data_IF_416438397671
#
_entry.id   IF_416438397671
#
_cell.length_a   1.000
_cell.length_b   1.000
_cell.length_c   1.000
_cell.angle_alpha   90.00
_cell.angle_beta   90.00
_cell.angle_gamma   90.00
#
_symmetry.space_group_name_H-M   'P 1'
#
loop_
_entity.id
_entity.type
_entity.pdbx_description
1 polymer ?
#
# COMPACT_ATOMS: atom_id res chain seq x y z
N UNK A 1 -3.01 29.44 -15.68
CA UNK A 1 -2.45 28.73 -15.72
C UNK A 1 -2.27 27.60 -17.31
N UNK A 2 -1.16 28.01 -17.26
CA UNK A 2 -0.03 26.85 -18.40
C UNK A 2 0.21 25.68 -18.36
N UNK A 3 -0.39 24.58 -19.41
CA UNK A 3 0.46 23.25 -19.30
C UNK A 3 1.46 22.88 -20.08
N UNK A 4 2.90 22.78 -19.36
CA UNK A 4 3.81 22.26 -19.91
C UNK A 4 3.66 20.88 -20.17
N UNK A 5 4.13 20.37 -21.15
CA UNK A 5 4.03 18.20 -22.09
C UNK A 5 5.79 17.93 -21.15
N UNK A 6 5.74 17.20 -19.97
CA UNK A 6 6.92 16.93 -19.77
C UNK A 6 7.00 15.39 -20.69
N UNK A 7 8.01 15.50 -21.26
CA UNK A 7 8.70 13.96 -21.82
C UNK A 7 9.72 13.65 -20.88
N UNK A 8 9.16 12.31 -20.21
CA UNK A 8 9.73 11.61 -19.68
C UNK A 8 10.96 10.72 -20.19
N UNK A 9 10.81 11.06 -21.89
CA UNK A 9 12.41 10.33 -22.42
C UNK A 9 13.41 11.32 -22.44
N UNK A 10 13.62 12.36 -21.33
CA UNK A 10 14.86 13.05 -20.90
C UNK A 10 15.31 12.91 -19.90
N UNK A 11 13.88 12.23 -18.86
CA UNK A 11 14.73 11.94 -17.57
C UNK A 11 14.92 10.42 -17.21
N UNK A 12 15.90 10.16 -17.78
CA UNK A 12 16.79 8.46 -17.79
C UNK A 12 15.55 7.34 -18.00
N UNK A 13 15.22 7.16 -18.75
CA UNK A 13 14.53 6.17 -19.81
C UNK A 13 14.20 4.90 -18.96
N UNK A 14 12.89 3.99 -18.94
CA UNK A 14 12.57 3.20 -19.65
C UNK A 14 11.22 2.46 -18.20
N UNK A 15 10.97 3.24 -17.67
CA UNK A 15 9.81 2.63 -16.84
C UNK A 15 8.64 2.99 -16.93
N UNK A 16 8.67 4.85 -17.48
CA UNK A 16 7.34 5.47 -17.90
C UNK A 16 6.87 5.48 -19.17
N UNK A 17 7.27 4.41 -20.04
CA UNK A 17 6.72 4.67 -21.46
C UNK A 17 5.45 4.39 -21.37
N UNK A 18 4.02 5.40 -21.82
CA UNK A 18 3.03 5.20 -21.44
C UNK A 18 2.42 6.00 -20.50
N UNK A 19 3.53 6.67 -19.92
CA UNK A 19 2.68 8.18 -19.12
C UNK A 19 3.33 9.16 -19.05
N UNK A 20 2.30 9.94 -19.81
CA UNK A 20 2.49 11.66 -20.05
C UNK A 20 1.92 12.67 -18.91
N UNK A 21 2.82 12.98 -18.64
CA UNK A 21 2.04 13.95 -17.40
C UNK A 21 2.50 15.18 -17.68
N UNK A 22 1.15 16.03 -17.72
CA UNK A 22 1.71 17.52 -17.90
C UNK A 22 1.94 18.05 -16.62
N UNK A 23 3.15 19.00 -16.57
CA UNK A 23 2.98 19.74 -15.89
C UNK A 23 2.83 21.26 -16.42
N UNK A 24 2.14 22.20 -15.28
CA UNK A 24 1.77 23.39 -15.51
C UNK A 24 3.48 24.55 -15.75
N UNK A 25 3.21 24.94 -17.35
CA UNK A 25 4.06 26.20 -17.39
C UNK A 25 3.53 27.74 -16.60
N UNK A 26 4.74 28.43 -15.81
CA UNK A 26 4.53 29.31 -15.39
C UNK A 26 3.82 30.50 -16.02
N UNK A 27 3.19 31.42 -15.74
CA UNK A 27 2.48 32.69 -15.82
C UNK A 27 4.08 33.40 -16.54
N UNK A 28 4.91 33.38 -16.30
CA UNK A 28 6.22 34.47 -16.56
C UNK A 28 7.28 33.58 -17.88
N UNK A 29 6.70 32.11 -17.87
CA UNK A 29 6.71 31.85 -19.87
C UNK A 29 6.27 31.84 -20.56
N UNK A 30 5.13 31.84 -20.33
CA UNK A 30 3.87 32.61 -21.39
C UNK A 30 4.53 33.87 -21.80
N UNK A 31 4.52 34.88 -21.06
CA UNK A 31 4.63 36.03 -21.05
C UNK A 31 5.89 36.47 -21.92
N UNK A 32 6.94 35.97 -21.95
CA UNK A 32 8.33 35.51 -22.85
C UNK A 32 8.07 35.69 -23.96
N UNK A 33 7.50 34.52 -24.44
CA UNK A 33 6.54 33.96 -25.61
C UNK A 33 5.57 34.88 -26.73
N UNK A 34 5.26 35.86 -25.92
CA UNK A 34 4.31 36.85 -26.21
C UNK A 34 4.91 37.42 -26.83
N UNK A 35 6.23 38.24 -26.36
CA UNK A 35 7.32 39.32 -26.56
C UNK A 35 8.58 39.43 -27.32
N UNK A 36 8.46 38.19 -28.12
CA UNK A 36 9.40 38.25 -29.70
C UNK A 36 8.95 38.56 -30.97
N UNK A 37 9.59 39.35 -31.40
CA UNK A 37 9.15 40.46 -32.71
C UNK A 37 8.90 39.20 -33.81
N UNK A 38 8.36 39.05 -34.35
CA UNK A 38 7.54 38.20 -35.69
C UNK A 38 8.96 38.64 -36.73
N UNK A 39 9.69 37.71 -36.83
CA UNK A 39 10.68 37.50 -38.23
C UNK A 39 9.78 37.06 -39.40
N UNK A 40 9.26 37.73 -40.62
CA UNK A 40 8.85 37.54 -41.37
C UNK A 40 9.98 36.82 -42.52
N UNK A 41 9.82 35.38 -42.72
CA UNK A 41 10.04 34.75 -44.03
C UNK A 41 9.38 33.40 -44.47
N UNK A 42 8.81 33.83 -45.03
CA UNK A 42 7.85 33.28 -46.13
C UNK A 42 8.71 31.75 -46.65
N UNK A 43 8.60 30.60 -45.75
CA UNK A 43 8.50 29.14 -45.96
C UNK A 43 7.58 28.33 -46.06
N UNK A 44 6.96 27.61 -46.38
CA UNK A 44 5.78 26.87 -46.20
C UNK A 44 5.87 25.47 -45.73
N UNK A 45 6.33 25.36 -44.38
CA UNK A 45 7.30 23.98 -43.57
C UNK A 45 6.14 22.90 -44.31
N UNK A 46 6.47 21.90 -44.07
CA UNK A 46 5.84 20.68 -44.57
C UNK A 46 4.89 20.16 -43.30
N UNK A 47 3.58 19.94 -43.74
CA UNK A 47 2.55 19.62 -43.39
C UNK A 47 2.81 18.60 -41.48
N UNK A 48 3.25 19.05 -40.51
CA UNK A 48 3.65 18.08 -39.47
C UNK A 48 1.88 17.54 -39.02
N UNK A 49 1.82 16.44 -39.17
CA UNK A 49 0.56 15.51 -39.13
C UNK A 49 0.15 15.73 -37.67
N UNK A 50 -0.56 16.28 -36.99
CA UNK A 50 -0.98 16.92 -35.48
C UNK A 50 -1.49 15.39 -35.46
N UNK A 51 -0.91 14.11 -34.59
CA UNK A 51 -1.69 13.27 -33.84
C UNK A 51 -2.56 13.97 -33.54
N UNK A 52 -3.90 13.21 -33.29
CA UNK A 52 -5.07 13.69 -31.99
C UNK A 52 -4.64 13.73 -31.28
N UNK A 53 -5.07 14.70 -30.28
CA UNK A 53 -4.58 14.90 -28.89
C UNK A 53 -5.01 13.57 -28.01
N UNK A 54 -3.99 12.58 -27.26
CA UNK A 54 -4.75 11.66 -27.12
C UNK A 54 -5.88 11.94 -25.96
N UNK A 55 -7.36 12.08 -25.96
CA UNK A 55 -7.89 12.37 -24.59
C UNK A 55 -7.57 11.96 -23.11
N UNK A 56 -7.12 11.89 -22.56
CA UNK A 56 -7.14 11.45 -21.27
C UNK A 56 -8.08 11.30 -20.20
N UNK A 57 -7.87 10.25 -19.82
CA UNK A 57 -9.22 9.14 -18.78
C UNK A 57 -8.78 9.37 -17.77
N UNK A 58 -9.26 9.46 -16.48
CA UNK A 58 -9.02 9.19 -14.87
C UNK A 58 -9.37 7.90 -15.12
N UNK A 59 -8.86 7.04 -14.13
CA UNK A 59 -9.11 5.70 -13.72
C UNK A 59 -8.88 6.39 -12.39
N UNK A 60 -9.86 4.56 -11.65
CA UNK A 60 -9.96 4.71 -10.41
C UNK A 60 -10.40 3.71 -9.72
N UNK A 61 -9.34 3.17 -8.64
CA UNK A 61 -9.07 1.45 -8.21
C UNK A 61 -8.54 2.13 -6.93
N UNK A 62 -7.92 0.76 -6.42
CA UNK A 62 -7.32 0.60 -4.92
C UNK A 62 -6.24 -0.30 -5.14
N UNK A 63 -5.28 -0.04 -4.78
CA UNK A 63 -3.88 -0.83 -4.90
C UNK A 63 -3.43 -0.94 -3.40
N UNK A 64 -3.87 -1.16 -2.32
CA UNK A 64 -3.94 -1.13 -1.50
C UNK A 64 -5.25 -2.00 -0.44
N UNK A 65 -5.22 -3.76 -0.57
CA UNK A 65 -6.41 -4.49 -0.39
C UNK A 65 -5.79 -5.66 0.57
N UNK A 66 -6.47 -5.95 1.59
CA UNK A 66 -6.42 -6.80 2.10
C UNK A 66 -7.76 -8.32 2.49
N UNK A 67 -6.97 -9.19 2.29
CA UNK A 67 -8.40 -10.53 2.04
C UNK A 67 -7.93 -11.31 3.50
N UNK A 68 -8.42 -12.40 3.45
CA UNK A 68 -8.43 -13.70 4.04
C UNK A 68 -7.22 -14.45 4.23
N UNK A 69 -5.96 -13.88 3.26
CA UNK A 69 -4.80 -14.41 3.17
C UNK A 69 -3.90 -13.50 3.76
N UNK A 70 -4.71 -12.09 4.36
CA UNK A 70 -3.22 -11.03 5.28
C UNK A 70 -3.62 -12.26 6.82
N UNK A 71 -2.61 -12.13 7.84
CA UNK A 71 -2.45 -12.66 9.01
C UNK A 71 -3.25 -11.77 10.04
N UNK A 72 -3.45 -10.75 9.74
CA UNK A 72 -4.12 -9.56 10.92
C UNK A 72 -5.92 -9.50 10.00
N UNK A 73 -6.32 -9.73 8.88
CA UNK A 73 -7.45 -9.75 7.88
C UNK A 73 -8.21 -11.21 8.25
N UNK A 74 -7.50 -12.12 8.51
CA UNK A 74 -8.01 -12.95 9.18
C UNK A 74 -8.45 -13.27 10.57
N UNK A 75 -7.40 -12.75 11.28
CA UNK A 75 -7.28 -12.84 12.80
C UNK A 75 -8.34 -11.71 12.68
N UNK A 76 -8.92 -10.69 12.42
CA UNK A 76 -10.29 -10.07 12.94
C UNK A 76 -10.95 -10.38 11.98
N UNK A 77 -11.54 -11.33 11.46
CA UNK A 77 -12.40 -11.59 11.47
C UNK A 77 -12.91 -11.68 9.42
N UNK A 78 -11.90 -11.84 8.61
CA UNK A 78 -12.41 -11.28 7.44
C UNK A 78 -12.53 -12.62 6.54
N UNK A 79 -13.43 -13.11 5.92
CA UNK A 79 -13.99 -14.25 5.21
C UNK A 79 -13.41 -14.35 3.75
N UNK A 80 -13.62 -13.01 3.32
CA UNK A 80 -13.54 -12.63 1.75
C UNK A 80 -12.46 -13.31 1.30
N UNK A 81 -12.42 -13.61 0.01
CA UNK A 81 -11.23 -13.95 -0.53
C UNK A 81 -10.61 -13.26 -1.66
N UNK A 82 -9.39 -13.46 -2.17
CA UNK A 82 -9.19 -12.34 -3.33
C UNK A 82 -9.71 -12.58 -4.79
N UNK A 83 -10.61 -13.49 -4.55
CA UNK A 83 -11.70 -13.54 -5.78
C UNK A 83 -12.82 -12.71 -5.11
N UNK A 84 -13.32 -12.28 -3.84
CA UNK A 84 -14.03 -11.99 -3.31
C UNK A 84 -13.70 -10.49 -3.58
N UNK A 85 -12.67 -9.78 -3.12
CA UNK A 85 -11.89 -8.49 -3.73
C UNK A 85 -12.42 -8.34 -5.11
N UNK A 86 -11.64 -9.20 -6.16
CA UNK A 86 -12.10 -8.54 -7.05
C UNK A 86 -13.42 -8.80 -8.10
N UNK A 87 -14.63 -9.23 -7.21
CA UNK A 87 -15.73 -9.30 -7.49
C UNK A 87 -16.50 -8.03 -6.90
N UNK A 88 -16.34 -7.74 -5.83
CA UNK A 88 -15.91 -6.17 -5.49
C UNK A 88 -16.31 -4.70 -5.90
N UNK A 89 -14.69 -5.21 -6.63
CA UNK A 89 -14.09 -4.18 -6.91
C UNK A 89 -14.83 -4.09 -8.88
N UNK A 90 -15.35 -5.46 -9.18
CA UNK A 90 -16.27 -5.21 -10.69
C UNK A 90 -17.91 -4.72 -9.96
N UNK A 91 -18.04 -4.31 -8.96
CA UNK A 91 -19.14 -3.49 -8.38
C UNK A 91 -20.57 -4.63 -8.12
N UNK A 92 -19.72 -5.91 -7.94
CA UNK A 92 -20.82 -7.12 -7.24
C UNK A 92 -20.75 -7.26 -5.74
N UNK A 93 -21.58 -7.85 -5.08
CA UNK A 93 -21.76 -7.56 -3.74
C UNK A 93 -21.21 -8.69 -2.97
N UNK A 94 -20.45 -8.67 -2.26
CA UNK A 94 -19.75 -9.76 -1.33
C UNK A 94 -20.44 -9.80 -0.12
N UNK A 95 -20.60 -11.17 0.81
CA UNK A 95 -20.96 -10.93 2.05
C UNK A 95 -19.96 -10.17 3.34
N UNK A 96 -20.32 -9.38 3.93
CA UNK A 96 -19.96 -8.84 5.39
C UNK A 96 -19.83 -10.22 6.68
N UNK A 97 -18.76 -10.90 7.14
CA UNK A 97 -19.12 -11.49 8.49
C UNK A 97 -19.99 -11.12 9.25
N UNK A 98 -20.56 -9.77 9.24
CA UNK A 98 -21.56 -9.12 10.50
C UNK A 98 -22.82 -8.86 9.99
N UNK A 99 -23.19 -9.81 9.04
CA UNK A 99 -24.90 -10.63 8.05
C UNK A 99 -25.33 -9.51 7.25
N UNK A 100 -24.32 -8.75 6.41
CA UNK A 100 -24.88 -7.86 5.70
C UNK A 100 -23.69 -7.66 4.41
N UNK A 101 -24.30 -7.48 3.04
CA UNK A 101 -23.39 -7.10 1.89
C UNK A 101 -22.88 -5.64 1.87
N UNK A 102 -21.48 -5.97 1.42
CA UNK A 102 -20.82 -5.05 0.87
C UNK A 102 -21.33 -5.31 -1.18
N UNK A 103 -21.20 -3.72 -1.30
CA UNK A 103 -21.24 -3.21 -2.62
C UNK A 103 -20.86 -1.98 -3.56
N UNK A 104 -20.58 -2.00 -4.61
CA UNK A 104 -19.69 -0.62 -4.69
C UNK A 104 -21.18 -0.02 -5.72
N UNK A 105 -21.09 1.27 -5.63
CA UNK A 105 -22.04 2.13 -6.40
C UNK A 105 -21.83 2.21 -7.43
N UNK A 106 -20.32 2.12 -8.11
CA UNK A 106 -19.48 2.39 -9.15
C UNK A 106 -18.59 1.12 -8.96
N UNK A 107 -18.41 0.27 -10.09
CA UNK A 107 -17.06 -0.83 -10.30
C UNK A 107 -15.98 0.10 -10.65
N UNK A 108 -14.45 0.06 -10.05
CA UNK A 108 -13.07 0.41 -10.17
C UNK A 108 -12.97 0.18 -11.41
N UNK A 109 -11.92 1.03 -12.22
CA UNK A 109 -11.17 0.68 -13.13
C UNK A 109 -10.11 -0.77 -12.99
N UNK A 110 -9.39 -0.53 -11.80
CA UNK A 110 -8.34 -1.67 -11.53
C UNK A 110 -8.32 -1.60 -10.10
N UNK A 111 -7.63 -2.65 -9.70
CA UNK A 111 -7.45 -3.09 -8.40
C UNK A 111 -6.52 -4.46 -8.24
N UNK A 112 -6.00 -4.62 -7.01
CA UNK A 112 -4.39 -4.87 -6.57
C UNK A 112 -4.80 -5.48 -5.46
N UNK A 113 -5.02 -7.04 -4.73
CA UNK A 113 -4.93 -7.41 -3.67
C UNK A 113 -3.57 -7.69 -3.07
N UNK A 114 -3.28 -6.92 -2.20
CA UNK A 114 -1.73 -6.93 -1.18
C UNK A 114 -1.33 -7.58 -0.40
N UNK A 115 -2.54 -8.90 0.18
CA UNK A 115 -2.02 -9.21 1.35
C UNK A 115 -0.52 -9.18 1.65
N UNK A 116 0.03 -9.19 3.22
CA UNK A 116 1.06 -9.41 3.68
C UNK A 116 1.88 -10.98 3.18
N UNK A 117 2.83 -10.55 2.20
CA UNK A 117 3.59 -11.54 2.10
C UNK A 117 4.57 -12.22 3.28
N UNK A 118 4.60 -11.74 4.47
CA UNK A 118 4.59 -12.75 5.90
C UNK A 118 3.67 -13.25 6.39
N UNK A 119 3.61 -14.26 6.10
CA UNK A 119 2.72 -15.04 7.16
C UNK A 119 1.96 -15.09 5.84
N UNK A 120 1.98 -15.14 4.52
CA UNK A 120 0.81 -15.16 3.65
C UNK A 120 -0.20 -16.48 3.79
N UNK A 121 -1.60 -16.28 4.62
CA UNK A 121 -2.38 -17.36 4.28
C UNK A 121 -2.16 -18.03 5.63
N UNK A 122 -0.91 -18.25 6.61
CA UNK A 122 -0.80 -19.09 7.69
C UNK A 122 -1.62 -18.82 8.94
N UNK A 123 -2.32 -17.94 9.12
CA UNK A 123 -3.16 -17.70 10.14
C UNK A 123 -4.61 -18.52 9.66
N UNK A 124 -4.91 -18.69 8.67
CA UNK A 124 -6.22 -19.19 7.91
C UNK A 124 -5.97 -20.81 7.95
N UNK A 125 -4.16 -21.16 7.40
CA UNK A 125 -4.28 -22.25 7.40
C UNK A 125 -3.99 -23.44 8.80
N UNK A 126 -3.90 -22.22 9.73
CA UNK A 126 -3.39 -22.78 10.91
C UNK A 126 -5.00 -22.89 11.39
N UNK A 127 -6.19 -22.24 11.48
CA UNK A 127 -7.33 -21.83 11.86
C UNK A 127 -7.84 -23.58 11.07
N UNK A 128 -7.65 -23.46 10.31
CA UNK A 128 -8.72 -24.86 9.17
C UNK A 128 -8.23 -25.86 9.54
N UNK A 129 -9.06 -26.83 10.72
CA UNK A 129 -8.35 -28.04 11.03
C UNK A 129 -8.17 -29.45 10.08
N UNK A 130 -8.91 -28.81 8.61
CA UNK A 130 -8.66 -29.69 7.95
C UNK A 130 -6.87 -29.99 6.87
N UNK A 131 -6.61 -28.99 7.21
CA UNK A 131 -5.22 -28.51 6.86
C UNK A 131 -3.96 -29.48 7.49
N UNK A 132 -2.62 -29.49 6.35
CA UNK A 132 -1.79 -30.17 7.25
C UNK A 132 -1.15 -29.35 8.21
N UNK A 133 -0.79 -28.16 7.84
CA UNK A 133 -0.37 -27.01 8.74
C UNK A 133 -1.22 -27.22 10.00
N UNK A 134 -2.09 -26.92 10.14
CA UNK A 134 -3.27 -27.26 11.84
C UNK A 134 -3.12 -28.08 12.32
N UNK A 135 -2.23 -29.05 12.27
CA UNK A 135 -1.97 -30.48 13.24
C UNK A 135 -0.45 -29.85 13.72
N UNK A 136 0.10 -28.62 13.40
CA UNK A 136 1.45 -28.03 14.32
C UNK A 136 1.06 -27.72 15.77
N UNK A 137 1.63 -27.71 17.08
CA UNK A 137 1.14 -27.66 17.92
C UNK A 137 1.02 -25.83 18.16
N UNK A 138 2.04 -25.03 17.15
CA UNK A 138 1.67 -23.98 16.92
C UNK A 138 0.25 -23.29 16.48
N UNK A 139 -0.66 -24.33 15.72
CA UNK A 139 -1.67 -24.22 15.24
C UNK A 139 -2.63 -23.81 16.38
N UNK A 140 -2.93 -24.96 17.10
CA UNK A 140 -3.96 -25.20 18.22
C UNK A 140 -4.30 -23.91 18.95
N UNK A 141 -3.78 -22.72 19.14
CA UNK A 141 -4.86 -21.71 19.86
C UNK A 141 -5.50 -21.08 18.66
N UNK A 142 -5.28 -21.34 17.22
CA UNK A 142 -6.25 -20.54 16.53
C UNK A 142 -7.15 -21.05 15.81
N UNK A 143 -7.37 -23.34 16.07
CA UNK A 143 -8.11 -23.69 15.36
C UNK A 143 -9.48 -23.09 15.43
N UNK A 144 -10.49 -23.27 14.30
CA UNK A 144 -11.68 -22.56 14.78
C UNK A 144 -11.92 -20.80 14.70
N UNK A 145 -10.61 -20.54 14.82
CA UNK A 145 -11.00 -18.48 14.39
C UNK A 145 -12.06 -17.98 14.14
N UNK A 146 -12.23 -18.67 12.90
CA UNK A 146 -13.50 -18.03 12.02
C UNK A 146 -14.74 -19.13 11.79
N UNK A 147 -14.77 -20.03 13.20
CA UNK A 147 -15.77 -20.88 12.51
C UNK A 147 -17.09 -19.94 13.06
N UNK A 148 -18.44 -20.48 12.72
CA UNK A 148 -19.72 -19.50 12.84
C UNK A 148 -19.86 -19.38 13.97
N UNK A 149 -19.92 -20.03 15.03
CA UNK A 149 -20.07 -19.98 16.51
C UNK A 149 -19.07 -18.74 16.87
N UNK A 150 -17.54 -18.66 16.55
CA UNK A 150 -16.54 -17.60 16.95
C UNK A 150 -17.19 -16.58 15.92
N UNK A 151 -17.60 -16.18 15.32
CA UNK A 151 -17.83 -15.03 14.64
C UNK A 151 -18.48 -13.54 15.30
N UNK A 152 -18.60 -13.65 16.55
CA UNK A 152 -19.71 -12.88 17.65
C UNK A 152 -19.12 -11.40 17.31
N UNK A 153 -20.02 -10.67 17.12
CA UNK A 153 -19.55 -9.08 17.47
C UNK A 153 -19.46 -8.26 18.48
N UNK A 154 -19.57 -9.20 19.79
CA UNK A 154 -19.48 -8.66 21.12
C UNK A 154 -18.13 -8.05 21.55
N UNK A 155 -17.96 -7.15 22.69
CA UNK A 155 -16.82 -6.96 23.43
C UNK A 155 -15.37 -7.95 23.23
N UNK A 156 -16.13 -9.26 23.81
CA UNK A 156 -14.95 -9.97 24.24
C UNK A 156 -14.18 -11.12 23.42
N UNK A 157 -15.34 -10.75 22.11
CA UNK A 157 -15.46 -11.56 21.16
C UNK A 157 -14.11 -10.33 20.14
N UNK A 158 -14.14 -9.04 20.36
CA UNK A 158 -13.35 -7.91 19.52
C UNK A 158 -11.74 -8.33 20.29
N UNK A 159 -11.79 -7.91 21.78
CA UNK A 159 -10.62 -8.76 22.77
C UNK A 159 -10.03 -9.67 22.47
N UNK A 160 -10.56 -10.69 22.35
CA UNK A 160 -10.02 -11.85 21.76
C UNK A 160 -9.26 -12.01 20.39
N UNK A 161 -10.01 -11.39 19.36
CA UNK A 161 -9.27 -11.10 18.15
C UNK A 161 -7.92 -10.32 18.10
N UNK A 162 -8.33 -8.99 18.95
CA UNK A 162 -7.16 -8.19 19.23
C UNK A 162 -5.83 -8.75 19.40
N UNK A 163 -6.02 -9.88 20.96
CA UNK A 163 -5.34 -10.50 21.41
C UNK A 163 -4.46 -12.05 21.09
N UNK A 164 -5.53 -12.55 19.79
CA UNK A 164 -4.99 -13.21 18.87
C UNK A 164 -3.99 -12.97 17.95
N UNK A 165 -4.45 -11.81 17.54
CA UNK A 165 -3.24 -10.91 16.36
C UNK A 165 -1.99 -10.65 16.87
N UNK A 166 -2.05 -9.90 18.16
CA UNK A 166 -0.83 -9.34 19.20
C UNK A 166 -0.07 -10.91 19.39
N UNK A 167 -0.79 -12.05 19.98
CA UNK A 167 -0.10 -13.12 20.10
C UNK A 167 0.60 -14.03 18.35
N UNK A 168 -0.20 -13.90 17.93
CA UNK A 168 0.49 -14.52 16.61
C UNK A 168 1.43 -14.40 15.71
N UNK A 169 1.59 -12.94 15.67
CA UNK A 169 2.81 -11.90 15.31
C UNK A 169 4.16 -12.11 16.07
N UNK A 170 3.80 -12.27 17.25
CA UNK A 170 4.80 -12.32 18.34
C UNK A 170 5.98 -13.88 18.40
N UNK A 171 4.58 -14.35 18.23
CA UNK A 171 4.69 -16.07 18.69
C UNK A 171 5.13 -16.53 17.31
N UNK A 172 4.73 -16.42 15.80
CA UNK A 172 4.94 -16.82 14.65
C UNK A 172 6.87 -16.55 14.45
N UNK A 173 6.97 -15.51 14.62
CA UNK A 173 8.45 -14.94 14.10
C UNK A 173 9.05 -15.81 14.94
N UNK A 174 8.91 -15.52 16.46
CA UNK A 174 9.65 -16.60 17.62
C UNK A 174 9.93 -18.17 16.95
N UNK A 175 9.14 -18.46 16.96
CA UNK A 175 8.89 -19.71 16.83
C UNK A 175 9.87 -20.25 15.49
N UNK A 176 8.92 -19.54 14.09
CA UNK A 176 9.92 -19.56 12.86
C UNK A 176 11.72 -19.39 12.94
N UNK A 177 11.66 -18.32 13.58
CA UNK A 177 13.62 -17.74 13.89
C UNK A 177 13.70 -19.01 14.93
N UNK A 178 13.42 -19.74 15.89
CA UNK A 178 14.23 -20.26 16.83
C UNK A 178 14.20 -21.99 16.23
N UNK A 179 13.70 -22.26 14.99
CA UNK A 179 13.39 -23.45 14.29
C UNK A 179 12.28 -24.44 14.97
N UNK A 180 11.84 -23.82 15.95
CA UNK A 180 10.58 -24.80 16.54
C UNK A 180 9.63 -24.91 15.96
N UNK A 181 9.28 -24.20 14.63
CA UNK A 181 7.97 -24.03 13.71
C UNK A 181 8.70 -24.26 12.23
N UNK A 182 8.80 -25.09 11.31
CA UNK A 182 9.44 -25.32 10.31
C UNK A 182 9.20 -24.32 9.12
N UNK A 183 10.29 -23.53 8.66
CA UNK A 183 10.47 -22.28 8.19
C UNK A 183 9.66 -22.94 7.02
N UNK A 184 9.95 -24.23 5.62
CA UNK A 184 9.85 -24.71 4.62
C UNK A 184 8.25 -24.87 4.63
N UNK A 185 7.65 -25.49 5.81
CA UNK A 185 5.89 -25.65 6.10
C UNK A 185 5.54 -24.22 6.00
N UNK A 186 5.71 -23.38 6.37
CA UNK A 186 5.39 -22.55 6.75
C UNK A 186 5.64 -21.07 4.96
N UNK A 187 6.43 -21.65 4.04
CA UNK A 187 7.04 -21.05 2.94
C UNK A 187 5.71 -22.16 2.06
N UNK A 188 5.46 -23.01 2.65
CA UNK A 188 4.40 -24.04 1.54
C UNK A 188 3.42 -23.43 1.89
N UNK A 189 2.94 -22.94 2.69
CA UNK A 189 1.18 -22.21 3.19
C UNK A 189 1.21 -20.67 2.26
N UNK A 190 2.63 -20.14 2.37
CA UNK A 190 2.62 -18.86 1.32
C UNK A 190 2.70 -19.37 -0.06
N UNK A 191 3.64 -20.45 -0.57
CA UNK A 191 3.52 -20.47 -2.01
C UNK A 191 2.55 -20.90 -2.33
N UNK A 192 1.40 -20.99 -1.57
CA UNK A 192 0.34 -21.92 -1.88
C UNK A 192 -0.79 -20.23 -2.04
N UNK A 193 -1.01 -20.11 -0.88
CA UNK A 193 -1.60 -18.51 -1.31
C UNK A 193 -1.54 -17.19 -1.83
N UNK A 194 0.07 -17.56 -2.22
CA UNK A 194 0.24 -16.68 -3.42
C UNK A 194 -0.21 -16.85 -4.83
N UNK A 195 0.08 -18.31 -4.78
CA UNK A 195 -0.15 -18.82 -6.50
C UNK A 195 -2.08 -18.90 -6.36
N UNK A 196 -2.69 -18.75 -5.74
CA UNK A 196 -4.40 -18.56 -5.21
C UNK A 196 -4.23 -16.99 -5.37
N UNK A 197 -3.67 -16.09 -4.86
CA UNK A 197 -3.94 -14.59 -5.13
C UNK A 197 -3.26 -14.56 -7.06
N UNK A 198 -2.47 -15.40 -7.16
CA UNK A 198 -2.39 -15.05 -8.58
C UNK A 198 -3.56 -15.45 -9.95
N UNK A 199 -3.14 -16.30 -9.19
CA UNK A 199 -4.61 -17.26 -10.68
C UNK A 199 -6.27 -16.32 -9.85
N UNK A 200 -6.68 -15.91 -9.15
CA UNK A 200 -7.59 -14.80 -8.92
C UNK A 200 -7.24 -13.69 -9.74
N UNK A 201 -6.52 -12.81 -9.46
CA UNK A 201 -5.89 -11.83 -10.45
C UNK A 201 -5.84 -11.58 -12.11
N UNK A 202 -5.05 -13.11 -12.52
CA UNK A 202 -5.22 -13.17 -13.87
C UNK A 202 -7.03 -13.69 -14.32
N UNK A 203 -7.55 -14.76 -14.02
CA UNK A 203 -8.82 -14.80 -13.54
C UNK A 203 -10.24 -13.55 -13.97
N UNK A 204 -9.63 -12.33 -13.23
CA UNK A 204 -10.55 -11.50 -13.61
C UNK A 204 -10.06 -10.06 -14.05
N UNK A 205 -8.97 -10.56 -14.73
CA UNK A 205 -7.82 -9.44 -15.62
C UNK A 205 -9.07 -9.09 -16.93
N UNK A 206 -9.18 -7.99 -16.85
CA UNK A 206 -10.46 -7.78 -18.47
C UNK A 206 -10.22 -6.29 -19.03
N UNK A 207 -8.66 -6.80 -19.76
CA UNK A 207 -7.88 -5.45 -20.11
C UNK A 207 -8.79 -4.71 -21.26
N UNK A 208 -8.96 -3.50 -20.66
CA UNK A 208 -10.11 -2.03 -21.33
C UNK A 208 -10.75 -1.87 -21.07
N UNK A 209 -11.51 -2.97 -19.88
CA UNK A 209 -12.81 -2.57 -18.76
C UNK A 209 -12.05 -2.88 -17.57
N UNK A 210 -11.40 -3.54 -16.96
CA UNK A 210 -10.93 -3.85 -15.67
C UNK A 210 -9.71 -4.38 -15.55
N UNK A 211 -8.89 -3.96 -15.03
CA UNK A 211 -7.45 -4.16 -14.76
C UNK A 211 -7.09 -4.67 -13.41
N UNK A 212 -6.90 -5.97 -13.43
CA UNK A 212 -5.92 -6.43 -11.75
C UNK A 212 -4.55 -6.63 -12.39
N UNK A 213 -3.87 -7.03 -11.13
CA UNK A 213 -2.61 -6.94 -11.12
C UNK A 213 -2.21 -8.10 -10.06
N UNK A 214 -1.35 -9.06 -10.08
CA UNK A 214 -0.95 -10.12 -8.90
C UNK A 214 -0.21 -8.87 -8.37
N UNK A 215 0.05 -9.00 -6.83
CA UNK A 215 0.63 -7.89 -5.90
C UNK A 215 0.52 -8.49 -4.47
N UNK A 216 1.46 -7.68 -4.06
CA UNK A 216 1.70 -8.06 -2.20
C UNK A 216 2.24 -7.36 -1.84
N UNK A 217 2.01 -7.03 0.13
CA UNK A 217 2.60 -6.12 0.65
C UNK A 217 3.61 -6.66 1.52
N UNK A 218 5.34 -6.35 1.31
CA UNK A 218 6.71 -6.20 1.52
C UNK A 218 5.78 -5.81 2.99
N UNK A 219 5.66 -6.69 3.84
CA UNK A 219 5.71 -6.20 5.38
C UNK A 219 6.89 -5.90 6.34
N UNK A 220 7.89 -4.50 5.90
CA UNK A 220 9.12 -4.60 6.96
C UNK A 220 8.85 -3.42 7.97
N UNK A 221 10.33 -3.76 9.14
CA UNK A 221 10.27 -2.59 9.75
C UNK A 221 11.76 -2.32 10.28
N UNK A 222 12.24 -1.09 10.91
CA UNK A 222 13.22 -1.01 11.50
C UNK A 222 13.13 -1.66 13.05
N UNK A 223 14.27 -2.19 13.63
CA UNK A 223 14.39 -2.51 14.68
C UNK A 223 13.32 -1.89 16.00
N UNK A 224 13.28 -0.28 15.73
CA UNK A 224 12.27 0.44 16.34
C UNK A 224 11.09 0.65 16.19
N UNK A 225 10.53 -0.19 15.33
CA UNK A 225 9.25 -0.47 14.97
C UNK A 225 9.19 0.58 13.56
N UNK A 226 9.91 1.44 13.44
CA UNK A 226 9.89 2.49 11.69
C UNK A 226 9.31 1.62 10.89
N UNK A 227 8.35 2.54 9.91
CA UNK A 227 7.25 1.34 9.17
C UNK A 227 8.20 1.55 7.83
N UNK A 228 8.30 0.33 7.12
CA UNK A 228 8.85 0.40 5.95
C UNK A 228 8.25 -0.29 4.77
N UNK A 229 6.92 -0.81 5.06
CA UNK A 229 6.20 -1.50 4.22
C UNK A 229 6.14 -0.68 2.76
N UNK A 230 5.73 -1.90 1.35
CA UNK A 230 5.31 -1.29 -0.13
C UNK A 230 4.87 -2.41 -0.03
N UNK A 231 3.83 -1.75 -1.11
CA UNK A 231 2.90 -2.67 -2.15
C UNK A 231 3.59 -2.97 -3.51
N UNK A 232 4.39 -4.31 -3.37
CA UNK A 232 4.89 -4.91 -4.90
C UNK A 232 3.71 -5.34 -5.80
N UNK A 233 3.67 -4.37 -7.52
CA UNK A 233 2.63 -4.73 -8.34
C UNK A 233 3.71 -5.05 -9.44
N UNK A 234 3.14 -5.85 -9.88
CA UNK A 234 3.67 -6.54 -10.74
C UNK A 234 2.71 -6.44 -11.95
N UNK A 235 3.09 -6.28 -13.14
CA UNK A 235 3.00 -5.61 -14.74
C UNK A 235 1.92 -6.82 -15.47
N UNK A 236 2.22 -8.28 -14.76
CA UNK A 236 1.40 -9.18 -15.49
C UNK A 236 1.55 -10.44 -14.77
N UNK A 237 1.00 -11.39 -14.66
CA UNK A 237 0.38 -12.56 -13.63
C UNK A 237 1.43 -13.89 -14.18
N UNK A 238 2.41 -13.84 -15.82
CA UNK A 238 2.78 -14.98 -16.62
C UNK A 238 4.53 -14.69 -15.47
N UNK A 239 5.27 -16.04 -15.36
CA UNK A 239 6.35 -16.53 -14.94
C UNK A 239 6.85 -15.58 -13.13
N UNK A 240 5.78 -15.33 -12.64
CA UNK A 240 6.04 -14.35 -11.21
C UNK A 240 6.90 -15.59 -10.68
N UNK A 241 7.71 -15.19 -9.71
CA UNK A 241 8.38 -15.86 -8.56
C UNK A 241 7.31 -16.64 -7.46
N UNK A 242 7.89 -17.60 -7.64
CA UNK A 242 7.43 -19.07 -6.88
C UNK A 242 6.90 -18.81 -5.29
N UNK A 243 7.38 -17.70 -4.50
CA UNK A 243 7.07 -17.15 -3.38
C UNK A 243 7.52 -15.32 -3.60
N UNK A 244 6.47 -14.49 -2.59
CA UNK A 244 6.64 -12.92 -2.79
C UNK A 244 8.14 -12.83 -1.61
N UNK A 245 8.84 -11.89 -2.35
CA UNK A 245 10.03 -11.80 -1.27
C UNK A 245 9.36 -10.70 -0.10
N UNK A 246 9.82 -11.15 1.04
CA UNK A 246 9.23 -10.87 2.03
C UNK A 246 10.65 -10.77 3.64
N UNK A 247 9.97 -10.36 4.42
CA UNK A 247 10.84 -10.14 5.66
C UNK A 247 11.56 -11.13 5.92
N UNK A 248 11.00 -12.08 5.57
CA UNK A 248 11.87 -13.72 5.71
C UNK A 248 13.06 -13.75 4.80
N UNK A 249 13.37 -12.69 3.68
CA UNK A 249 14.66 -12.66 3.17
C UNK A 249 15.28 -11.85 3.30
N UNK A 250 14.98 -10.78 3.58
CA UNK A 250 15.52 -8.98 4.14
C UNK A 250 14.35 -8.47 5.03
N UNK A 251 14.94 -7.67 5.90
CA UNK A 251 14.23 -6.45 6.09
C UNK A 251 14.78 -4.91 5.55
N UNK A 252 15.36 -5.17 4.98
CA UNK A 252 16.08 -3.94 3.95
C UNK A 252 15.80 -3.68 3.24
N UNK A 253 14.93 -2.48 2.25
CA UNK A 253 14.27 -2.23 1.10
C UNK A 253 15.05 -2.61 0.03
N UNK A 254 16.34 -2.30 0.60
CA UNK A 254 16.89 -2.14 -1.04
C UNK A 254 17.65 -3.70 -1.48
N UNK A 255 17.58 -4.75 -0.64
CA UNK A 255 17.18 -5.58 -1.13
C UNK A 255 16.48 -6.14 -1.47
N UNK A 256 14.97 -6.04 -1.73
CA UNK A 256 14.05 -5.78 -2.28
C UNK A 256 13.86 -5.02 -3.58
N UNK A 257 14.79 -4.19 -3.65
CA UNK A 257 14.96 -3.09 -5.06
C UNK A 257 16.07 -4.53 -5.69
N UNK A 258 17.05 -4.86 -5.15
CA UNK A 258 17.79 -5.65 -5.98
C UNK A 258 17.30 -6.69 -6.14
N UNK A 259 16.00 -7.04 -5.70
CA UNK A 259 15.52 -8.37 -6.26
C UNK A 259 14.42 -8.05 -7.32
N UNK A 260 14.00 -6.81 -7.38
CA UNK A 260 12.99 -6.59 -8.42
C UNK A 260 14.01 -6.26 -9.41
N UNK A 261 15.24 -6.01 -9.41
CA UNK A 261 16.03 -5.60 -11.18
C UNK A 261 16.51 -6.77 -11.15
N UNK A 262 16.95 -7.96 -10.38
CA UNK A 262 17.02 -9.16 -10.61
C UNK A 262 15.73 -9.72 -11.90
N UNK A 263 14.50 -9.53 -11.47
CA UNK A 263 13.23 -9.73 -11.99
C UNK A 263 13.13 -9.40 -13.14
N UNK A 264 13.60 -8.11 -12.97
CA UNK A 264 13.11 -7.29 -14.54
C UNK A 264 14.44 -7.62 -15.59
N UNK A 265 15.74 -8.07 -15.03
CA UNK A 265 16.43 -8.48 -15.85
C UNK A 265 15.99 -10.24 -16.77
N UNK A 266 15.26 -10.61 -16.04
CA UNK A 266 14.43 -11.83 -16.69
C UNK A 266 13.39 -11.28 -17.35
N UNK A 267 13.06 -9.99 -17.59
CA UNK A 267 11.91 -10.09 -18.08
C UNK A 267 10.61 -9.90 -16.96
N UNK A 268 10.55 -9.79 -16.14
CA UNK A 268 9.44 -9.72 -15.25
C UNK A 268 9.17 -8.61 -14.52
N UNK A 269 8.48 -7.55 -15.10
CA UNK A 269 8.40 -5.79 -14.27
C UNK A 269 7.69 -5.58 -13.26
N UNK A 270 8.12 -4.89 -12.39
CA UNK A 270 7.41 -4.38 -11.65
C UNK A 270 7.80 -3.06 -10.90
N UNK A 271 6.64 -2.69 -9.92
CA UNK A 271 6.96 -1.44 -9.31
C UNK A 271 6.64 -1.42 -7.72
N UNK A 272 7.27 -0.87 -6.57
CA UNK A 272 7.08 -0.87 -5.07
C UNK A 272 6.25 0.42 -5.51
N UNK A 273 5.51 0.72 -4.05
CA UNK A 273 4.16 1.35 -4.01
C UNK A 273 4.62 1.52 -1.73
N UNK A 274 5.84 2.61 -1.53
CA UNK A 274 5.94 2.75 -0.54
C UNK A 274 4.47 3.36 0.32
N UNK A 275 4.85 2.91 1.85
CA UNK A 275 3.12 3.75 2.30
C UNK A 275 3.30 3.67 4.07
N UNK A 276 2.61 4.36 4.75
CA UNK A 276 2.49 4.78 5.50
C UNK A 276 4.08 5.59 6.32
N UNK A 277 4.62 6.13 5.40
CA UNK A 277 5.70 6.78 5.73
C UNK A 277 5.60 7.86 7.01
N UNK A 278 4.47 8.19 7.63
CA UNK A 278 4.58 9.15 8.54
C UNK A 278 4.53 8.32 9.70
N UNK A 279 4.27 6.96 9.98
CA UNK A 279 4.58 5.86 10.84
C UNK A 279 6.20 5.67 10.97
N UNK A 280 6.93 5.93 9.74
CA UNK A 280 8.23 5.40 9.72
C UNK A 280 9.62 5.38 10.72
N UNK A 281 9.19 6.49 11.38
CA UNK A 281 10.41 7.11 12.34
C UNK A 281 11.43 7.43 11.58
N UNK A 282 11.21 8.64 10.47
CA UNK A 282 12.25 9.20 9.50
C UNK A 282 12.91 8.13 9.29
N UNK A 283 12.44 7.18 8.73
CA UNK A 283 13.22 5.73 8.02
C UNK A 283 12.45 5.72 6.39
N UNK A 284 11.83 6.11 5.99
CA UNK A 284 10.74 5.85 4.68
C UNK A 284 11.98 7.15 3.63
N UNK A 285 12.12 8.35 4.22
CA UNK A 285 12.96 8.99 3.15
C UNK A 285 13.69 9.50 3.76
N UNK A 286 14.81 9.13 4.30
CA UNK A 286 15.80 9.33 5.14
C UNK A 286 17.05 9.50 4.16
N UNK A 287 18.19 10.26 4.79
CA UNK A 287 18.96 10.66 3.49
C UNK A 287 20.28 10.20 4.02
N UNK A 288 20.22 8.70 3.63
CA UNK A 288 21.03 7.94 4.26
C UNK A 288 20.33 6.51 3.32
N UNK A 289 21.66 5.99 3.15
CA UNK A 289 21.45 3.90 2.88
C UNK A 289 20.70 3.17 4.34
N UNK A 290 20.56 1.84 3.87
CA UNK A 290 20.78 0.79 5.12
C UNK A 290 21.91 0.60 5.83
N UNK A 291 23.10 0.80 5.18
CA UNK A 291 24.43 0.96 6.34
C UNK A 291 24.81 2.46 6.48
N UNK A 292 24.06 3.29 6.74
CA UNK A 292 24.15 4.61 7.14
C UNK A 292 25.09 5.38 6.34
N UNK A 293 25.26 5.19 5.05
CA UNK A 293 26.11 5.93 4.56
C UNK A 293 25.45 6.98 3.44
N UNK A 294 25.58 8.19 3.32
CA UNK A 294 24.95 9.35 2.63
C UNK A 294 24.44 8.76 0.69
N UNK A 295 23.61 9.28 0.60
CA UNK A 295 23.20 8.75 -0.72
C UNK A 295 23.46 8.71 -2.25
N UNK A 296 24.11 8.30 -2.67
CA UNK A 296 24.80 8.03 -3.97
C UNK A 296 23.71 7.64 -5.37
N UNK A 297 24.62 8.42 -6.38
CA UNK A 297 23.60 8.18 -7.79
C UNK A 297 23.38 6.88 -7.57
N UNK A 298 24.26 6.05 -7.37
CA UNK A 298 23.66 4.18 -7.54
C UNK A 298 22.08 3.71 -7.05
N UNK A 299 22.35 4.23 -5.12
CA UNK A 299 20.89 4.21 -4.68
C UNK A 299 20.05 4.76 -5.23
N UNK A 300 20.06 6.34 -5.89
CA UNK A 300 18.80 7.36 -6.32
C UNK A 300 18.21 7.15 -7.42
N UNK A 301 19.48 6.26 -8.45
CA UNK A 301 18.55 5.64 -9.95
C UNK A 301 17.72 4.05 -9.41
N UNK A 302 18.22 3.40 -8.39
CA UNK A 302 17.74 1.90 -8.30
C UNK A 302 16.38 2.67 -7.79
N UNK A 303 16.57 3.46 -6.68
CA UNK A 303 15.08 3.93 -5.86
C UNK A 303 14.17 4.35 -6.94
N UNK A 304 14.45 5.24 -7.59
CA UNK A 304 13.35 5.80 -8.15
C UNK A 304 13.03 4.54 -9.24
N UNK A 305 13.61 4.06 -10.07
CA UNK A 305 13.52 3.24 -10.49
C UNK A 305 12.38 1.82 -10.13
N UNK A 306 12.46 1.66 -9.50
CA UNK A 306 11.59 0.49 -8.26
C UNK A 306 10.33 1.27 -7.44
N UNK A 307 10.82 2.60 -6.98
CA UNK A 307 9.70 3.25 -6.28
C UNK A 307 9.33 4.72 -6.74
N UNK A 308 8.69 4.45 -8.03
CA UNK A 308 8.44 5.74 -8.82
C UNK A 308 6.53 6.24 -8.39
N UNK A 309 5.97 5.71 -7.75
CA UNK A 309 4.86 6.02 -6.61
C UNK A 309 4.76 6.01 -5.47
N UNK A 310 4.66 6.43 -4.56
CA UNK A 310 4.31 6.97 -3.35
C UNK A 310 2.75 6.78 -2.94
N UNK A 311 2.24 6.41 -2.24
CA UNK A 311 1.02 6.03 -1.15
C UNK A 311 0.68 7.57 -0.52
N UNK A 312 0.02 8.78 -0.49
CA UNK A 312 0.36 9.55 0.14
C UNK A 312 -0.92 9.97 1.33
N UNK A 313 -1.71 9.33 1.54
CA UNK A 313 -2.66 9.24 2.41
C UNK A 313 -3.28 7.39 1.96
N UNK A 314 -3.70 6.81 3.55
CA UNK A 314 -4.61 5.83 3.70
C UNK A 314 -5.57 6.03 5.03
N UNK A 315 -6.25 5.38 5.70
CA UNK A 315 -6.73 5.65 6.64
C UNK A 315 -6.32 5.75 7.66
N UNK A 316 -4.55 5.11 7.96
CA UNK A 316 -3.59 5.52 8.99
C UNK A 316 -3.23 6.83 8.99
N UNK A 317 -3.71 7.52 8.35
CA UNK A 317 -3.63 8.79 8.42
C UNK A 317 -2.66 9.33 7.09
N UNK A 318 -2.54 10.44 6.97
CA UNK A 318 -1.79 11.54 6.00
C UNK A 318 -0.16 11.42 5.84
N UNK A 319 -0.02 10.79 4.75
CA UNK A 319 2.07 10.66 4.50
C UNK A 319 2.31 12.08 3.97
N UNK A 320 1.58 12.95 3.59
CA UNK A 320 1.65 14.24 2.71
C UNK A 320 2.89 15.30 3.22
N UNK A 321 2.45 15.76 4.47
CA UNK A 321 3.22 16.67 5.69
C UNK A 321 2.65 16.57 7.04
N UNK A 322 3.15 17.24 7.97
CA UNK A 322 3.16 17.06 9.27
C UNK A 322 3.00 19.17 8.97
N UNK A 323 2.56 19.59 10.43
CA UNK A 323 2.62 20.90 10.66
C UNK A 323 3.75 21.34 10.89
N UNK A 324 4.93 20.57 11.61
CA UNK A 324 6.31 21.13 12.26
C UNK A 324 6.69 21.58 10.92
N UNK A 325 6.39 20.71 9.46
CA UNK A 325 7.38 20.57 9.12
C UNK A 325 6.59 21.68 7.44
N UNK A 326 5.76 21.93 7.76
CA UNK A 326 4.77 22.79 7.26
C UNK A 326 3.90 23.52 8.00
N UNK A 327 4.34 24.67 8.38
CA UNK A 327 4.27 25.56 9.17
C UNK A 327 2.75 26.97 8.98
N UNK A 328 3.15 27.54 8.00
CA UNK A 328 2.13 28.15 6.98
C UNK A 328 1.12 27.36 6.23
N UNK A 329 1.14 26.00 6.25
CA UNK A 329 -0.23 25.67 5.51
C UNK A 329 -1.10 24.97 6.70
N UNK A 330 -2.32 25.41 6.58
CA UNK A 330 -3.48 25.64 7.35
C UNK A 330 -3.97 24.40 7.44
N UNK A 331 -3.76 23.37 6.16
CA UNK A 331 -4.31 22.07 6.02
C UNK A 331 -3.29 20.93 6.52
N UNK A 332 -2.15 21.25 6.76
CA UNK A 332 -0.97 20.71 7.33
C UNK A 332 -1.31 19.70 8.17
N UNK A 333 -2.20 19.87 9.44
CA UNK A 333 -2.66 19.10 10.41
C UNK A 333 -4.31 18.31 10.17
N UNK A 334 -4.43 18.03 8.63
CA UNK A 334 -5.24 16.99 8.69
C UNK A 334 -4.88 15.75 8.02
N UNK A 335 -5.63 15.06 9.21
CA UNK A 335 -5.96 13.49 9.17
C UNK A 335 -4.71 13.02 9.68
N UNK A 336 -3.59 13.55 10.40
CA UNK A 336 -2.72 13.33 11.04
C UNK A 336 -2.74 12.14 12.02
N UNK A 337 -1.60 11.08 11.92
CA UNK A 337 -1.87 10.10 13.11
C UNK A 337 -0.05 9.89 12.75
N UNK A 338 0.28 10.11 14.01
CA UNK A 338 2.16 10.56 14.88
C UNK A 338 2.45 9.19 15.32
N UNK A 339 2.08 7.93 15.23
CA UNK A 339 2.58 7.07 15.63
C UNK A 339 3.48 6.51 15.05
N UNK A 340 4.14 5.29 15.18
CA UNK A 340 4.66 4.43 14.25
C UNK A 340 4.00 3.41 14.49
N UNK A 341 3.48 2.39 13.37
CA UNK A 341 2.78 1.80 12.86
C UNK A 341 2.18 0.91 14.05
N UNK A 342 1.82 0.00 14.68
CA UNK A 342 1.61 -0.55 15.74
C UNK A 342 1.68 -0.32 17.04
N UNK A 343 2.44 0.71 17.24
CA UNK A 343 3.04 1.28 18.64
C UNK A 343 2.23 2.29 19.33
N UNK A 344 2.61 2.54 20.15
CA UNK A 344 2.27 4.39 21.25
C UNK A 344 3.55 5.22 21.35
N UNK A 345 4.35 4.37 20.23
CA UNK A 345 5.81 5.47 20.30
C UNK A 345 5.31 6.36 19.43
N UNK A 346 5.82 7.72 19.43
CA UNK A 346 5.97 8.67 18.33
C UNK A 346 6.94 8.35 16.97
N UNK A 347 6.19 8.61 15.92
CA UNK A 347 7.29 8.52 14.73
C UNK A 347 8.05 9.73 14.52
N UNK A 348 9.21 9.99 14.04
CA UNK A 348 9.80 11.24 13.89
C UNK A 348 9.23 11.95 12.57
N UNK A 349 9.39 12.98 12.79
CA UNK A 349 8.39 13.70 11.23
C UNK A 349 9.78 13.91 10.36
N UNK A 350 10.67 14.56 10.38
CA UNK A 350 11.78 14.52 9.74
C UNK A 350 11.94 13.08 8.52
N UNK A 351 12.24 12.67 7.83
CA UNK A 351 12.41 11.62 6.81
C UNK A 351 10.77 11.05 6.87
N UNK A 352 9.82 11.29 7.21
CA UNK A 352 8.84 10.57 6.91
C UNK A 352 7.73 11.04 6.40
N UNK A 353 7.66 12.14 5.31
CA UNK A 353 6.39 12.91 4.74
C UNK A 353 7.28 13.55 3.55
N UNK A 354 6.50 12.84 2.32
CA UNK A 354 6.46 13.06 1.03
C UNK A 354 6.72 14.43 0.40
N UNK A 355 6.15 15.37 1.63
CA UNK A 355 6.62 16.92 0.91
C UNK A 355 7.83 17.01 1.31
N UNK A 356 8.64 17.07 2.10
CA UNK A 356 10.09 17.13 2.41
C UNK A 356 10.60 16.06 1.82
N UNK A 357 10.25 14.72 1.52
CA UNK A 357 11.30 14.29 0.39
C UNK A 357 11.26 14.87 -1.19
N UNK A 358 10.38 15.45 -1.26
CA UNK A 358 10.36 16.10 -2.84
C UNK A 358 11.21 17.12 -2.60
N UNK A 359 11.52 18.29 -1.85
CA UNK A 359 12.38 18.56 -1.21
C UNK A 359 14.17 18.41 -0.92
N UNK A 360 13.81 17.81 -0.60
CA UNK A 360 14.84 16.78 -0.68
C UNK A 360 15.46 16.56 -2.02
N UNK A 361 15.03 15.68 -2.37
CA UNK A 361 15.07 15.08 -4.38
C UNK A 361 15.51 16.27 -4.77
N UNK A 362 15.03 17.47 -4.72
CA UNK A 362 15.84 18.72 -5.36
C UNK A 362 16.82 18.99 -5.32
N UNK A 363 17.33 19.00 -3.83
CA UNK A 363 18.25 19.68 -3.03
C UNK A 363 19.62 18.51 -3.83
N UNK A 364 18.99 17.62 -3.54
CA UNK A 364 20.21 16.31 -4.40
C UNK A 364 20.84 16.15 -5.92
N UNK A 365 19.41 16.30 -6.66
CA UNK A 365 19.70 17.07 -7.85
C UNK A 365 20.17 18.08 -8.39
N UNK A 366 20.42 19.12 -7.77
CA UNK A 366 21.53 20.40 -7.78
C UNK A 366 23.00 19.38 -7.15
N UNK A 367 23.06 18.90 -6.47
CA UNK A 367 24.31 18.11 -5.95
C UNK A 367 24.76 17.35 -6.97
N UNK A 368 24.10 17.17 -8.47
CA UNK A 368 24.28 16.23 -9.35
C UNK A 368 24.09 14.89 -9.08
N UNK A 369 23.27 14.65 -8.14
CA UNK A 369 22.53 13.08 -7.68
C UNK A 369 21.25 13.01 -8.29
N UNK A 370 20.70 11.73 -9.33
CA UNK A 370 19.58 11.42 -9.38
C UNK A 370 19.00 12.05 -8.25
N UNK A 371 17.68 12.50 -8.52
CA UNK A 371 16.29 12.72 -7.71
C UNK A 371 15.63 11.36 -7.00
N UNK A 372 15.89 10.88 -5.86
CA UNK A 372 15.39 9.50 -5.76
C UNK A 372 13.50 9.45 -5.82
N UNK A 373 13.30 10.92 -5.04
CA UNK A 373 11.93 11.04 -5.16
C UNK A 373 11.28 12.18 -5.91
N UNK A 374 11.26 11.59 -6.89
CA UNK A 374 10.62 11.87 -8.46
C UNK A 374 9.62 11.16 -8.72
N UNK A 375 8.73 10.81 -7.39
CA UNK A 375 7.51 9.83 -7.98
C UNK A 375 6.55 10.80 -8.01
N UNK A 376 5.34 10.09 -8.32
CA UNK A 376 3.94 10.15 -8.53
C UNK A 376 3.34 9.72 -7.19
N UNK A 377 1.90 10.25 -6.84
CA UNK A 377 0.90 9.71 -6.13
C UNK A 377 -0.30 9.09 -6.21
N UNK A 378 -0.49 8.36 -5.06
CA UNK A 378 -1.82 7.31 -5.01
C UNK A 378 -2.48 7.56 -3.95
N UNK A 379 -3.58 7.54 -3.66
CA UNK A 379 -4.63 7.15 -2.24
C UNK A 379 -5.14 6.20 -2.83
N UNK A 380 -4.96 4.98 -1.29
CA UNK A 380 -5.41 3.76 -1.52
C UNK A 380 -6.20 3.49 -0.29
N UNK A 381 -7.27 2.72 -0.08
CA UNK A 381 -7.78 2.32 1.29
C UNK A 381 -7.08 1.17 2.42
N UNK A 382 -6.46 0.36 2.43
CA UNK A 382 -5.14 -0.46 3.29
C UNK A 382 -7.01 -1.12 3.70
N UNK A 383 -7.60 -1.11 3.01
CA UNK A 383 -8.87 -2.41 3.89
C UNK A 383 -8.28 -3.83 3.98
N UNK A 384 -8.64 -4.26 5.21
CA UNK A 384 -8.69 -5.69 5.59
C UNK A 384 -10.04 -6.16 5.85
N UNK A 385 -10.82 -5.38 4.78
CA UNK A 385 -12.09 -6.64 4.88
C UNK A 385 -12.37 -6.74 3.02
N UNK A 386 -11.44 -7.07 2.47
CA UNK A 386 -11.55 -7.31 0.85
C UNK A 386 -12.03 -6.18 0.05
N UNK A 387 -12.92 -4.72 0.85
CA UNK A 387 -14.27 -4.06 0.12
C UNK A 387 -13.46 -2.73 0.84
N UNK A 388 -13.19 -1.69 0.23
CA UNK A 388 -13.11 -0.13 -0.07
C UNK A 388 -14.42 0.88 -0.14
N UNK A 389 -14.97 1.60 0.47
CA UNK A 389 -15.64 2.10 -0.15
C UNK A 389 -15.17 3.75 -0.22
N UNK A 390 -15.77 4.34 -1.21
CA UNK A 390 -15.47 5.37 -1.71
C UNK A 390 -16.60 6.65 -1.28
N UNK A 391 -17.40 6.27 -0.49
CA UNK A 391 -18.83 7.32 -0.21
C UNK A 391 -18.89 7.30 1.53
N UNK A 392 -18.60 8.11 1.99
CA UNK A 392 -18.12 8.18 3.52
C UNK A 392 -19.76 7.77 3.75
N UNK A 393 -20.73 7.96 3.81
CA UNK A 393 -22.30 7.34 3.94
C UNK A 393 -22.40 5.58 3.75
N UNK A 394 -21.48 4.86 3.27
CA UNK A 394 -21.76 3.38 2.81
C UNK A 394 -20.39 3.22 3.46
N UNK A 395 -19.42 3.74 4.15
CA UNK A 395 -18.14 3.45 4.83
C UNK A 395 -18.85 2.14 5.60
N UNK A 396 -17.93 0.99 5.34
CA UNK A 396 -18.42 -0.12 6.45
C UNK A 396 -17.99 -1.02 7.04
N UNK A 397 -16.28 -1.10 6.90
CA UNK A 397 -14.68 -1.65 7.57
C UNK A 397 -14.06 -1.52 6.96
N UNK A 398 -12.76 -1.23 8.39
CA UNK A 398 -11.52 -1.28 7.93
C UNK A 398 -11.11 -2.78 8.12
N UNK A 399 -11.35 -3.33 9.35
CA UNK A 399 -10.84 -4.86 10.05
C UNK A 399 -11.93 -5.43 9.79
N UNK A 400 -12.54 -6.04 8.86
CA UNK A 400 -13.39 -7.14 9.06
C UNK A 400 -14.54 -6.59 9.83
N UNK A 401 -14.25 -7.97 10.84
CA UNK A 401 -15.93 -8.15 11.77
C UNK A 401 -15.45 -6.86 12.99
N UNK A 402 -14.62 -7.01 13.27
CA UNK A 402 -14.22 -5.65 14.52
C UNK A 402 -14.81 -4.26 14.64
N UNK A 403 -14.44 -4.00 13.30
CA UNK A 403 -15.44 -2.50 12.97
C UNK A 403 -16.42 -2.20 11.93
N UNK A 404 -16.89 -3.34 11.91
CA UNK A 404 -17.75 -3.80 10.87
C UNK A 404 -19.70 -2.49 10.74
N UNK A 405 -19.53 -2.28 11.91
CA UNK A 405 -20.95 -1.64 12.16
C UNK A 405 -20.68 -0.46 13.08
N UNK A 406 -21.67 0.47 13.38
CA UNK A 406 -21.86 2.01 13.49
C UNK A 406 -21.50 1.75 14.87
N UNK A 407 -22.57 0.91 15.74
CA UNK A 407 -22.28 0.36 17.53
C UNK A 407 -20.89 0.10 17.51
N UNK A 408 -20.00 -1.12 16.64
CA UNK A 408 -18.53 -1.29 16.86
C UNK A 408 -17.80 -0.14 16.99
N UNK A 409 -18.13 0.70 15.77
CA UNK A 409 -16.92 1.77 15.49
C UNK A 409 -17.30 2.61 16.97
N UNK A 410 -18.37 2.97 17.64
CA UNK A 410 -18.65 3.63 18.39
C UNK A 410 -18.43 3.13 19.97
N UNK A 411 -18.07 2.09 20.20
CA UNK A 411 -18.15 1.49 21.40
C UNK A 411 -17.03 0.89 22.25
N UNK A 412 -16.05 1.28 21.70
CA UNK A 412 -14.49 0.80 21.85
C UNK A 412 -14.09 2.02 22.53
N UNK A 413 -13.45 1.51 23.85
CA UNK A 413 -13.57 2.68 25.11
C UNK A 413 -12.36 2.99 24.61
N UNK A 414 -12.13 4.60 25.19
CA UNK A 414 -10.64 4.84 24.52
C UNK A 414 -9.46 5.33 25.86
N UNK A 415 -10.00 4.11 27.02
CA UNK A 415 -9.67 4.44 28.13
C UNK A 415 -9.34 2.78 28.64
N UNK A 416 -7.84 2.06 28.34
CA UNK A 416 -7.81 0.86 28.99
C UNK A 416 -6.99 -0.38 27.80
N UNK A 417 -6.93 -0.11 26.70
CA UNK A 417 -6.12 -0.64 26.00
C UNK A 417 -5.45 0.29 25.98
N UNK A 418 -3.72 0.36 25.73
CA UNK A 418 -2.64 0.63 25.11
C UNK A 418 -3.28 2.07 24.55
N UNK A 419 -2.40 2.60 23.79
CA UNK A 419 -2.66 4.13 23.74
C UNK A 419 -3.46 3.90 22.23
N UNK A 420 -2.51 2.98 21.61
CA UNK A 420 -2.40 2.79 19.99
C UNK A 420 -3.34 1.60 19.48
N UNK A 421 -3.48 0.88 20.46
CA UNK A 421 -4.41 -0.42 19.88
C UNK A 421 -5.56 0.79 20.09
N UNK A 422 -6.15 0.88 20.91
CA UNK A 422 -7.30 2.43 20.66
C UNK A 422 -7.56 3.30 19.64
N UNK A 423 -5.87 3.88 19.40
CA UNK A 423 -6.04 4.76 17.94
C UNK A 423 -6.45 3.71 16.79
N UNK A 424 -5.65 2.82 16.29
CA UNK A 424 -5.72 1.74 15.18
C UNK A 424 -6.93 1.49 14.84
N UNK A 425 -7.60 0.83 16.31
CA UNK A 425 -8.77 0.92 16.44
C UNK A 425 -9.91 1.58 16.47
N UNK A 426 -10.11 2.76 17.00
CA UNK A 426 -10.98 4.20 16.60
C UNK A 426 -10.43 4.65 15.33
N UNK A 427 -9.54 4.45 14.79
CA UNK A 427 -9.37 5.13 13.00
C UNK A 427 -10.14 4.26 12.38
N UNK A 428 -9.64 2.55 12.51
CA UNK A 428 -10.02 1.62 11.82
C UNK A 428 -11.72 1.31 11.98
N UNK A 429 -12.19 2.47 12.79
CA UNK A 429 -13.82 2.00 13.14
C UNK A 429 -14.57 3.51 12.61
N UNK A 430 -13.70 4.24 12.01
CA UNK A 430 -14.25 5.31 11.26
C UNK A 430 -13.98 6.54 11.97
N UNK A 431 -13.49 6.98 13.28
CA UNK A 431 -13.38 8.20 13.92
C UNK A 431 -12.48 8.85 13.22
N UNK A 432 -11.35 8.28 12.56
CA UNK A 432 -10.05 8.91 12.26
C UNK A 432 -11.22 10.00 10.40
N UNK A 433 -11.85 9.58 10.02
CA UNK A 433 -12.89 10.23 9.08
C UNK A 433 -13.67 10.96 9.35
N UNK A 434 -14.39 10.89 10.46
CA UNK A 434 -15.25 12.33 11.40
C UNK A 434 -14.22 13.79 11.67
N UNK A 435 -14.87 14.13 10.33
CA UNK A 435 -14.18 15.65 11.43
C UNK A 435 -14.56 15.87 12.56
N UNK A 436 -13.37 15.97 13.21
CA UNK A 436 -13.04 16.74 14.10
C UNK A 436 -13.35 18.12 14.13
N UNK A 437 -14.13 18.71 14.34
CA UNK A 437 -14.68 20.33 14.65
C UNK A 437 -13.95 20.38 15.68
#
# INVERSE_FOLDING_TARGET
>A
AATAEFDAQSAGQSIVRGWNVKVFETETELLLREQSPSATTSSKPPAVSVKKPIERKAFFGDLHVHTTYSFDGYAFGTLATPYDAYRFARGEAIANPAGFNMQLTRPMDFYAVTDHAMFLGVVKAAADTSTQFSKNEFSAPYHGLNAPENMGAGLLSILNRLNTFSSFLSEAVMQTTSGKLDRDEVLGVVRSAWRDSIDAADQFNDPGRFTTFAAYEYTSSTADMGNLHRNVIFKGTGELPREPFSRFHSANPEDLWQWMDDLRAKGVESLAIPHNSNGSNGQMFKLADWAGDPLDEAYAAQRIRNEPIVEITQIKGTSETHPVLSSRDEWAGFEIMPYRIATSALSQMEGSYAREALLNGIALGQQGITNPYQFGFIGSSDTHSAASQNKESDFVSKLGLISSTGEQRGSLPQTGLSGEMSYLVLKALGRGNSRLR
#
